data_IF_767605698545
#
_entry.id   IF_767605698545
#
_cell.length_a   1.000
_cell.length_b   1.000
_cell.length_c   1.000
_cell.angle_alpha   90.00
_cell.angle_beta   90.00
_cell.angle_gamma   90.00
#
_symmetry.space_group_name_H-M   'P 1'
#
loop_
_entity.id
_entity.type
_entity.pdbx_description
1 polymer ?
#
# COMPACT_ATOMS: atom_id res chain seq x y z
N UNK A 1 -51.41 -46.11 18.22
CA UNK A 1 -50.50 -45.32 19.54
C UNK A 1 -50.77 -46.21 20.74
N UNK A 2 -49.95 -45.81 21.42
CA UNK A 2 -48.65 -46.73 22.32
C UNK A 2 -48.36 -48.16 21.67
N UNK A 3 -46.79 -48.67 22.35
CA UNK A 3 -46.81 -50.00 21.83
C UNK A 3 -47.09 -51.15 21.84
N UNK A 4 -46.98 -52.02 21.18
CA UNK A 4 -46.18 -53.29 21.61
C UNK A 4 -45.52 -54.70 20.59
N UNK A 5 -44.97 -54.73 20.54
CA UNK A 5 -44.18 -55.82 20.54
C UNK A 5 -44.89 -56.99 19.42
N UNK A 6 -44.11 -57.27 18.58
CA UNK A 6 -43.71 -59.37 18.82
C UNK A 6 -42.23 -59.80 18.18
N UNK A 7 -42.18 -60.72 19.11
CA UNK A 7 -41.14 -61.75 18.93
C UNK A 7 -42.05 -62.87 18.67
N UNK A 8 -41.05 -63.73 17.87
CA UNK A 8 -41.08 -65.41 17.42
C UNK A 8 -40.21 -66.00 16.08
N UNK A 9 -38.87 -66.49 16.35
CA UNK A 9 -38.80 -67.85 16.89
C UNK A 9 -38.53 -68.74 15.78
N UNK A 10 -37.95 -69.64 15.34
CA UNK A 10 -37.70 -70.84 14.98
C UNK A 10 -36.92 -70.41 13.27
N UNK A 11 -35.72 -71.45 12.79
CA UNK A 11 -35.76 -72.84 13.21
C UNK A 11 -33.97 -73.10 12.51
N UNK A 12 -32.67 -73.41 13.32
CA UNK A 12 -32.37 -74.57 13.23
C UNK A 12 -31.47 -74.85 11.97
N UNK A 13 -29.97 -75.19 11.90
CA UNK A 13 -29.14 -75.89 11.60
C UNK A 13 -29.08 -76.16 10.12
N UNK A 14 -27.94 -76.30 9.53
CA UNK A 14 -26.80 -77.33 9.32
C UNK A 14 -25.31 -76.64 8.48
N UNK A 15 -24.30 -77.84 9.41
CA UNK A 15 -23.06 -76.99 9.32
C UNK A 15 -22.45 -77.84 7.59
N UNK A 16 -21.56 -76.95 6.94
CA UNK A 16 -20.51 -77.66 6.08
C UNK A 16 -19.09 -76.33 5.84
N UNK A 17 -18.61 -76.76 6.02
CA UNK A 17 -17.21 -76.28 5.95
C UNK A 17 -16.59 -76.02 4.66
N UNK A 18 -15.87 -75.25 4.28
CA UNK A 18 -14.96 -74.87 3.12
C UNK A 18 -13.84 -73.52 3.08
N UNK A 19 -12.58 -73.73 3.58
CA UNK A 19 -12.04 -73.22 3.33
C UNK A 19 -11.98 -71.35 2.60
N UNK A 20 -11.20 -70.47 4.08
CA UNK A 20 -10.81 -69.48 3.82
C UNK A 20 -9.64 -69.49 2.71
N UNK A 21 -9.67 -68.86 1.49
CA UNK A 21 -9.00 -68.44 0.99
C UNK A 21 -8.43 -66.68 1.08
N UNK A 22 -7.16 -66.00 1.00
CA UNK A 22 -7.14 -64.60 1.40
C UNK A 22 -7.02 -63.96 0.18
N UNK A 23 -7.88 -62.32 0.42
CA UNK A 23 -7.39 -61.69 -0.46
C UNK A 23 -8.58 -60.15 0.64
N UNK A 24 -8.24 -59.92 1.52
CA UNK A 24 -8.43 -58.10 2.12
C UNK A 24 -7.70 -57.90 1.25
N UNK A 25 -7.91 -56.72 0.22
CA UNK A 25 -7.56 -55.33 -0.41
C UNK A 25 -7.28 -54.65 1.20
N UNK A 26 -6.39 -54.11 1.54
CA UNK A 26 -5.55 -52.88 2.14
C UNK A 26 -5.86 -51.56 1.60
N UNK A 27 -6.64 -51.36 1.72
CA UNK A 27 -6.84 -49.82 1.22
C UNK A 27 -5.92 -49.01 2.14
N UNK A 28 -4.54 -48.73 1.81
CA UNK A 28 -3.28 -47.83 2.53
C UNK A 28 -3.74 -46.81 3.47
N UNK A 29 -3.45 -46.35 4.82
CA UNK A 29 -3.95 -45.25 5.38
C UNK A 29 -3.40 -43.37 4.44
N UNK A 30 -2.55 -44.21 3.50
CA UNK A 30 -2.05 -42.67 2.73
C UNK A 30 -2.96 -41.97 1.57
N UNK A 31 -4.00 -43.16 1.43
CA UNK A 31 -4.85 -42.40 0.42
C UNK A 31 -6.38 -41.54 1.06
N UNK A 32 -6.49 -41.84 2.08
CA UNK A 32 -7.55 -41.14 3.02
C UNK A 32 -6.89 -39.63 3.64
N UNK A 33 -5.48 -39.89 3.80
CA UNK A 33 -4.86 -38.84 4.06
C UNK A 33 -4.33 -37.93 2.76
N UNK A 34 -4.47 -38.13 1.96
CA UNK A 34 -3.78 -37.27 0.48
C UNK A 34 -5.55 -36.74 0.14
N UNK A 35 -6.43 -37.20 -0.02
CA UNK A 35 -7.94 -36.71 -0.11
C UNK A 35 -8.67 -35.70 0.80
N UNK A 36 -7.95 -35.68 2.09
CA UNK A 36 -8.64 -34.74 3.33
C UNK A 36 -7.37 -33.60 2.93
N UNK A 37 -6.25 -33.74 2.20
CA UNK A 37 -5.28 -32.51 1.72
C UNK A 37 -5.88 -31.60 0.28
N UNK A 38 -6.62 -32.81 -0.47
CA UNK A 38 -6.90 -32.11 -1.49
C UNK A 38 -8.10 -31.16 -1.35
N UNK A 39 -9.04 -31.58 -0.41
CA UNK A 39 -10.19 -31.12 0.09
C UNK A 39 -9.77 -29.28 0.92
N UNK A 40 -8.49 -29.39 1.48
CA UNK A 40 -8.15 -28.12 2.15
C UNK A 40 -7.38 -26.98 1.12
N UNK A 41 -7.70 -27.60 0.02
CA UNK A 41 -6.94 -26.24 -1.04
C UNK A 41 -8.01 -25.59 -2.05
N UNK A 42 -8.57 -25.67 -1.68
CA UNK A 42 -9.97 -24.86 -2.50
C UNK A 42 -11.10 -23.65 -2.03
N UNK A 43 -10.71 -23.31 -0.92
CA UNK A 43 -11.04 -21.99 0.02
C UNK A 43 -9.57 -20.71 -0.45
N UNK A 44 -8.96 -20.63 -1.77
CA UNK A 44 -8.27 -19.07 -1.55
C UNK A 44 -9.26 -17.82 -1.65
N UNK A 45 -9.50 -17.93 -0.24
CA UNK A 45 -9.78 -16.59 -0.67
C UNK A 45 -9.11 -15.55 -0.31
N UNK A 46 -8.59 -14.73 -1.33
CA UNK A 46 -7.64 -13.87 -0.92
C UNK A 46 -7.92 -12.68 0.22
N UNK A 47 -7.11 -11.84 0.81
CA UNK A 47 -7.61 -11.38 2.44
C UNK A 47 -8.38 -9.96 1.17
N UNK A 48 -8.85 -9.42 2.40
CA UNK A 48 -9.90 -8.08 1.74
C UNK A 48 -9.72 -7.29 2.28
N UNK A 49 -9.70 -5.76 1.93
CA UNK A 49 -9.62 -4.49 2.77
C UNK A 49 -11.09 -3.61 2.77
N UNK A 50 -11.58 -3.96 4.10
CA UNK A 50 -12.80 -2.77 4.16
C UNK A 50 -12.68 -1.10 4.76
N UNK A 51 -11.48 -0.74 4.44
CA UNK A 51 -11.68 1.13 4.23
C UNK A 51 -11.75 1.91 3.20
N UNK A 52 -12.62 2.92 3.34
CA UNK A 52 -13.11 3.71 3.05
C UNK A 52 -12.27 4.39 1.74
N UNK A 53 -11.11 4.22 1.45
CA UNK A 53 -9.79 4.49 0.80
C UNK A 53 -9.22 3.95 0.25
N UNK A 54 -8.52 4.07 -0.74
CA UNK A 54 -7.03 3.38 -0.76
C UNK A 54 -6.14 3.55 0.04
N UNK A 55 -4.91 2.79 1.10
CA UNK A 55 -4.07 3.06 1.69
C UNK A 55 -2.71 3.52 0.95
N UNK A 56 -1.57 3.75 1.70
CA UNK A 56 -0.60 4.36 1.38
C UNK A 56 0.35 2.82 1.25
N UNK A 57 -0.40 1.57 1.58
CA UNK A 57 0.62 0.22 1.92
C UNK A 57 0.68 -0.84 0.94
N UNK A 58 0.04 -0.56 -0.38
CA UNK A 58 -0.07 -1.33 -1.50
C UNK A 58 0.70 -0.67 -2.92
N UNK A 59 1.79 -1.08 -3.28
CA UNK A 59 2.33 -0.86 -4.03
C UNK A 59 2.14 -1.51 -5.30
N UNK A 60 1.33 -2.05 -4.99
CA UNK A 60 0.95 -3.53 -6.46
C UNK A 60 -0.65 -2.62 -7.25
N UNK A 61 -1.31 -2.27 -5.88
CA UNK A 61 -3.01 -1.50 -6.29
C UNK A 61 -2.80 -0.15 -6.90
N UNK A 62 -1.57 0.17 -6.08
CA UNK A 62 -1.19 1.86 -6.72
C UNK A 62 -0.51 1.71 -8.37
N UNK A 63 0.62 0.78 -8.74
CA UNK A 63 0.42 0.41 -9.76
C UNK A 63 -0.80 0.29 -11.04
N UNK A 64 -1.91 -0.58 -10.41
CA UNK A 64 -3.13 -0.79 -11.40
C UNK A 64 -3.75 0.45 -11.47
N UNK A 65 -3.85 0.85 -10.50
CA UNK A 65 -4.71 2.86 -10.10
C UNK A 65 -4.05 3.39 -11.29
N UNK A 66 -2.62 3.62 -11.43
CA UNK A 66 -1.77 4.38 -12.07
C UNK A 66 -2.08 4.07 -13.42
N UNK A 67 -1.93 2.75 -14.24
CA UNK A 67 -2.67 2.35 -15.40
C UNK A 67 -3.88 2.51 -15.56
N UNK A 68 -4.80 2.71 -14.85
CA UNK A 68 -5.91 3.10 -14.86
C UNK A 68 -5.87 4.67 -15.09
N UNK A 69 -5.39 5.19 -14.42
CA UNK A 69 -4.94 7.04 -14.50
C UNK A 69 -4.20 7.41 -15.85
N UNK A 70 -2.88 6.42 -16.87
CA UNK A 70 -2.33 6.76 -17.74
C UNK A 70 -3.12 6.09 -18.97
N UNK A 71 -4.03 5.60 -19.36
CA UNK A 71 -5.05 4.97 -19.75
C UNK A 71 -6.38 5.96 -20.30
N UNK A 72 -6.31 6.99 -18.87
CA UNK A 72 -8.16 7.84 -19.06
C UNK A 72 -9.17 7.05 -18.63
N UNK A 73 -8.71 5.80 -18.11
CA UNK A 73 -10.15 5.27 -17.36
C UNK A 73 -10.63 5.86 -16.18
N UNK A 74 -10.03 6.28 -15.38
CA UNK A 74 -9.97 7.52 -14.55
C UNK A 74 -9.24 8.72 -14.71
N UNK A 75 -10.63 9.66 -14.16
CA UNK A 75 -10.49 10.85 -14.35
C UNK A 75 -10.36 11.92 -12.99
N UNK A 76 -10.00 10.93 -11.99
CA UNK A 76 -9.09 11.71 -10.31
C UNK A 76 -7.48 11.63 -10.28
N UNK A 77 -7.38 12.53 -9.82
CA UNK A 77 -6.00 12.67 -9.40
C UNK A 77 -5.25 11.26 -8.49
N UNK A 78 -4.29 10.81 -8.96
CA UNK A 78 -3.75 9.44 -8.09
C UNK A 78 -2.44 9.94 -6.93
N UNK A 79 -2.26 11.21 -6.79
CA UNK A 79 -1.20 11.06 -6.30
C UNK A 79 -1.54 12.22 -4.51
N UNK A 80 -2.38 11.17 -3.95
CA UNK A 80 -2.52 11.69 -2.72
C UNK A 80 -3.02 10.44 -2.52
N UNK A 81 -2.42 9.42 -0.92
CA UNK A 81 -3.08 8.66 -0.26
C UNK A 81 -3.05 9.32 1.12
N UNK A 82 -4.50 8.72 1.84
CA UNK A 82 -5.22 8.45 1.61
C UNK A 82 -6.65 8.39 0.39
N UNK A 83 -6.54 7.61 -0.65
CA UNK A 83 -7.14 8.03 -2.06
C UNK A 83 -8.45 7.18 -1.84
N UNK A 84 -9.71 8.16 -2.14
CA UNK A 84 -10.58 7.87 -1.43
C UNK A 84 -11.53 7.05 -2.35
N UNK A 85 -12.46 6.51 -2.56
CA UNK A 85 -13.12 5.11 -3.31
C UNK A 85 -13.88 5.93 -4.02
N UNK A 86 -15.00 6.95 -3.54
CA UNK A 86 -16.12 8.04 -4.30
C UNK A 86 -14.91 9.13 -5.07
N UNK A 87 -13.83 9.42 -5.28
CA UNK A 87 -12.75 9.81 -6.58
C UNK A 87 -13.02 9.56 -7.65
N UNK A 88 -13.02 7.97 -7.78
CA UNK A 88 -12.73 7.26 -8.97
C UNK A 88 -13.42 5.99 -9.24
N UNK A 89 -14.50 5.39 -7.83
CA UNK A 89 -15.10 4.54 -8.07
C UNK A 89 -16.27 4.68 -9.29
N UNK A 90 -16.84 5.70 -9.82
CA UNK A 90 -18.07 5.70 -10.56
C UNK A 90 -17.15 5.32 -12.38
N UNK A 91 -15.78 5.84 -12.49
CA UNK A 91 -15.21 5.92 -13.27
C UNK A 91 -15.24 4.49 -13.71
N UNK A 92 -14.87 3.21 -12.72
CA UNK A 92 -14.37 1.81 -12.99
C UNK A 92 -15.71 1.20 -13.42
N UNK A 93 -16.46 1.56 -12.34
CA UNK A 93 -18.33 0.81 -12.62
C UNK A 93 -18.61 1.00 -14.25
N UNK A 94 -18.45 2.29 -14.44
CA UNK A 94 -19.15 2.78 -16.01
C UNK A 94 -18.32 2.17 -17.21
N UNK A 95 -17.20 2.17 -17.30
CA UNK A 95 -16.23 2.28 -18.38
C UNK A 95 -15.53 0.55 -18.49
N UNK A 96 -16.44 -0.33 -18.86
CA UNK A 96 -16.22 -1.94 -18.79
C UNK A 96 -15.37 -2.46 -20.04
N UNK A 97 -15.29 -1.90 -21.10
CA UNK A 97 -14.76 -1.91 -22.70
C UNK A 97 -13.70 -1.79 -22.69
N UNK A 98 -12.52 -2.14 -22.49
CA UNK A 98 -11.35 -1.85 -22.90
C UNK A 98 -10.85 -3.39 -23.71
N UNK A 99 -10.25 -3.52 -24.87
CA UNK A 99 -9.58 -4.33 -25.71
C UNK A 99 -7.82 -4.60 -25.04
N UNK A 100 -7.75 -3.82 -24.18
CA UNK A 100 -6.09 -3.99 -23.84
C UNK A 100 -6.32 -4.98 -22.55
N UNK A 101 -5.40 -5.76 -22.73
CA UNK A 101 -5.47 -6.71 -21.45
C UNK A 101 -4.76 -6.14 -20.21
N UNK A 102 -3.52 -4.80 -20.45
CA UNK A 102 -3.08 -3.96 -18.95
C UNK A 102 -4.43 -3.11 -18.04
N UNK A 103 -5.13 -2.94 -18.74
CA UNK A 103 -6.32 -2.06 -18.61
C UNK A 103 -7.22 -2.97 -17.75
N UNK A 104 -7.41 -3.96 -18.49
CA UNK A 104 -9.08 -5.13 -17.83
C UNK A 104 -8.45 -5.55 -16.60
N UNK A 105 -7.01 -5.93 -16.78
CA UNK A 105 -6.37 -6.87 -15.66
C UNK A 105 -6.59 -5.77 -14.35
N UNK A 106 -5.92 -4.85 -14.59
CA UNK A 106 -6.10 -3.60 -13.55
C UNK A 106 -7.48 -2.54 -13.01
N UNK A 107 -7.75 -2.92 -13.94
CA UNK A 107 -9.75 -2.29 -13.65
C UNK A 107 -10.50 -3.87 -12.89
N UNK A 108 -9.78 -4.95 -13.32
CA UNK A 108 -10.68 -5.56 -11.94
C UNK A 108 -10.27 -6.05 -11.21
N UNK A 109 -8.72 -5.26 -10.80
CA UNK A 109 -8.05 -5.78 -9.50
C UNK A 109 -8.51 -4.48 -8.47
N UNK A 110 -8.60 -3.34 -9.03
CA UNK A 110 -9.15 -2.22 -8.09
C UNK A 110 -10.79 -1.87 -7.84
N UNK A 111 -11.51 -2.82 -9.14
CA UNK A 111 -12.53 -3.01 -8.68
C UNK A 111 -13.08 -4.06 -7.48
N UNK A 112 -11.97 -5.13 -7.75
CA UNK A 112 -12.05 -5.75 -6.53
C UNK A 112 -12.18 -5.55 -5.02
N UNK A 113 -10.81 -4.60 -5.15
CA UNK A 113 -10.50 -4.28 -3.79
C UNK A 113 -11.51 -3.03 -3.32
N UNK A 114 -12.31 -2.48 -4.02
CA UNK A 114 -13.33 -1.36 -3.97
C UNK A 114 -14.65 -2.36 -3.69
N UNK A 115 -14.70 -3.49 -4.18
CA UNK A 115 -16.07 -3.93 -3.90
C UNK A 115 -16.11 -5.16 -2.68
N UNK A 116 -14.71 -5.22 -2.61
CA UNK A 116 -14.12 -5.69 -1.10
C UNK A 116 -14.82 -5.11 -0.23
N UNK A 117 -14.24 -3.91 -0.37
CA UNK A 117 -14.55 -2.68 1.05
C UNK A 117 -15.98 -2.34 1.44
N UNK A 118 -16.61 -1.84 0.04
CA UNK A 118 -18.31 -2.17 -0.03
C UNK A 118 -19.23 -2.56 0.69
N UNK A 119 -18.48 -4.30 0.51
CA UNK A 119 -19.01 -5.30 1.05
C UNK A 119 -19.03 -5.82 2.49
N UNK A 120 -17.63 -4.98 3.36
CA UNK A 120 -17.58 -5.18 4.58
C UNK A 120 -16.42 -6.85 4.38
N UNK A 121 -15.41 -6.61 3.38
CA UNK A 121 -14.63 -7.99 3.26
C UNK A 121 -13.69 -7.94 4.23
N UNK A 122 -12.97 -9.21 4.95
CA UNK A 122 -12.04 -8.86 5.53
C UNK A 122 -12.32 -7.84 6.77
N UNK A 123 -13.10 -7.71 7.56
CA UNK A 123 -13.37 -6.84 8.09
C UNK A 123 -12.61 -6.78 9.49
N UNK A 124 -12.14 -8.21 10.14
CA UNK A 124 -11.33 -8.82 11.32
C UNK A 124 -9.86 -8.80 10.23
N UNK A 125 -8.60 -8.40 11.17
CA UNK A 125 -7.92 -8.82 10.78
C UNK A 125 -6.84 -9.19 11.76
N UNK A 126 -5.30 -10.08 11.79
CA UNK A 126 -4.84 -10.75 12.29
C UNK A 126 -3.13 -10.40 11.83
N UNK A 127 -2.25 -9.44 12.28
CA UNK A 127 -0.92 -9.61 11.46
C UNK A 127 0.15 -9.41 12.65
N UNK A 128 1.14 -10.45 12.10
CA UNK A 128 2.47 -10.58 12.51
C UNK A 128 3.88 -10.13 11.67
N UNK A 129 4.44 -9.93 12.24
CA UNK A 129 5.83 -9.24 11.89
C UNK A 129 6.73 -9.70 12.90
N UNK A 130 7.85 -9.72 11.84
CA UNK A 130 9.51 -10.48 12.35
C UNK A 130 10.57 -10.05 11.53
N UNK A 131 11.37 -8.90 12.06
CA UNK A 131 12.59 -9.06 10.96
C UNK A 131 13.84 -8.75 12.21
N UNK A 132 14.60 -9.42 11.83
CA UNK A 132 16.40 -9.13 12.32
C UNK A 132 16.86 -7.64 12.79
N UNK A 133 16.60 -7.01 11.99
CA UNK A 133 16.53 -5.37 12.46
C UNK A 133 15.17 -4.44 11.71
N UNK A 134 15.40 -3.01 12.36
CA UNK A 134 14.09 -2.00 11.48
C UNK A 134 13.96 -2.19 10.62
N UNK A 135 12.72 -2.40 9.45
CA UNK A 135 12.85 -2.43 8.12
C UNK A 135 13.38 -1.12 7.25
N UNK A 136 14.00 -0.90 6.69
CA UNK A 136 14.74 0.81 6.17
C UNK A 136 13.84 1.22 5.45
N UNK A 137 12.94 2.07 5.49
CA UNK A 137 12.14 2.98 5.13
C UNK A 137 12.04 3.21 3.49
N UNK A 138 12.06 2.32 2.29
CA UNK A 138 12.35 2.71 1.09
C UNK A 138 11.88 2.91 0.20
N UNK A 139 10.25 4.01 0.65
CA UNK A 139 9.50 4.26 -0.23
C UNK A 139 7.96 3.93 0.39
N UNK A 140 7.08 3.89 -0.71
CA UNK A 140 5.87 3.55 -0.73
C UNK A 140 5.59 1.85 -0.67
N UNK A 141 4.62 2.03 -0.11
CA UNK A 141 3.98 0.41 0.24
C UNK A 141 4.80 -0.02 1.18
N UNK A 142 5.14 0.15 2.16
CA UNK A 142 6.03 -0.70 3.44
C UNK A 142 4.77 -1.47 4.14
N UNK A 143 5.12 -2.62 3.93
CA UNK A 143 4.49 -3.84 4.47
C UNK A 143 4.27 -3.44 6.52
N UNK A 144 5.64 -3.22 6.96
CA UNK A 144 5.81 -2.78 8.68
C UNK A 144 6.79 -1.56 8.85
N UNK A 145 6.98 -1.29 9.68
CA UNK A 145 7.70 -0.33 10.58
C UNK A 145 8.67 -1.01 11.55
N UNK A 146 7.90 -2.12 12.09
CA UNK A 146 7.91 -2.59 13.24
C UNK A 146 9.40 -3.84 13.05
N UNK A 147 10.04 -3.46 13.68
CA UNK A 147 11.07 -4.90 14.27
C UNK A 147 10.62 -6.08 14.39
N UNK A 148 9.42 -5.99 14.78
CA UNK A 148 8.49 -7.49 15.10
C UNK A 148 7.33 -6.99 16.24
N UNK A 149 6.09 -8.04 15.55
CA UNK A 149 5.19 -6.86 16.22
C UNK A 149 3.73 -7.60 16.06
N UNK A 150 2.88 -8.11 16.83
CA UNK A 150 1.31 -8.83 16.46
C UNK A 150 0.39 -7.57 16.72
N UNK A 151 -0.64 -7.53 15.64
CA UNK A 151 -1.82 -6.50 15.64
C UNK A 151 -2.74 -7.52 15.34
N UNK A 152 -4.06 -6.89 16.21
CA UNK A 152 -5.34 -7.51 15.56
C UNK A 152 -6.24 -5.76 15.39
N UNK A 153 -6.80 -5.91 14.17
CA UNK A 153 -7.65 -4.69 14.30
C UNK A 153 -9.61 -5.06 13.20
N UNK A 154 -10.33 -4.55 13.85
CA UNK A 154 -11.67 -4.40 13.28
C UNK A 154 -11.78 -3.48 13.06
N UNK A 155 -12.58 -3.50 11.47
CA UNK A 155 -12.86 -2.14 10.64
C UNK A 155 -14.45 -2.26 10.23
N UNK A 156 -15.12 -1.31 9.97
CA UNK A 156 -16.30 -1.26 9.03
C UNK A 156 -16.61 -0.41 8.57
N UNK A 157 -17.45 -0.22 7.38
CA UNK A 157 -17.58 0.78 6.31
C UNK A 157 -19.01 0.70 5.80
N UNK A 158 -19.57 1.93 6.62
CA UNK A 158 -20.91 2.22 6.10
C UNK A 158 -20.77 3.46 4.70
N UNK A 159 -22.26 3.85 4.67
CA UNK A 159 -22.11 5.07 3.74
C UNK A 159 -22.00 6.17 4.63
N UNK A 160 -21.86 6.15 5.63
CA UNK A 160 -21.66 7.35 6.38
C UNK A 160 -21.29 7.89 7.26
N UNK A 161 -20.27 6.80 7.92
CA UNK A 161 -19.47 6.94 8.37
C UNK A 161 -18.31 5.26 7.91
N UNK A 162 -16.91 5.16 9.06
CA UNK A 162 -16.21 4.35 8.60
C UNK A 162 -15.24 4.14 10.16
N UNK A 163 -15.09 3.72 10.20
CA UNK A 163 -13.84 3.03 11.63
C UNK A 163 -13.23 2.09 11.21
N UNK A 164 -11.97 1.85 12.13
CA UNK A 164 -10.93 0.91 11.91
C UNK A 164 -10.67 0.72 13.73
N UNK A 165 -10.38 0.33 14.67
CA UNK A 165 -9.93 -0.16 15.93
C UNK A 165 -8.31 -1.24 15.68
N UNK A 166 -7.43 -0.89 15.49
CA UNK A 166 -6.50 -1.90 15.40
C UNK A 166 -5.40 -1.52 16.62
N UNK A 167 -5.33 -2.67 17.88
CA UNK A 167 -4.63 -2.71 19.17
C UNK A 167 -3.25 -3.77 18.27
N UNK A 168 -2.17 -3.30 18.66
CA UNK A 168 -0.79 -3.93 18.37
C UNK A 168 0.47 -3.67 19.86
N UNK A 169 0.90 -4.93 20.01
CA UNK A 169 2.16 -4.91 20.67
C UNK A 169 3.45 -5.73 19.49
N UNK A 170 4.21 -4.34 19.51
CA UNK A 170 5.07 -4.26 18.66
C UNK A 170 6.59 -3.21 19.22
N UNK A 171 7.42 -3.96 18.83
CA UNK A 171 9.05 -3.52 19.15
C UNK A 171 9.24 -1.97 17.79
N UNK A 172 9.43 -0.82 18.21
CA UNK A 172 10.17 0.00 17.16
C UNK A 172 10.61 1.31 17.70
N UNK A 173 11.87 1.53 17.23
CA UNK A 173 12.63 2.13 17.39
C UNK A 173 13.51 2.19 18.50
N UNK A 174 13.49 0.35 19.04
CA UNK A 174 13.79 -0.43 20.12
C UNK A 174 13.00 -0.13 21.23
N UNK A 175 11.74 0.51 21.21
CA UNK A 175 10.81 0.61 22.02
C UNK A 175 9.31 -0.10 21.84
N UNK A 176 9.39 -1.29 23.01
CA UNK A 176 7.98 -2.00 23.54
C UNK A 176 6.95 -2.11 23.80
N UNK A 177 5.92 -1.31 23.50
CA UNK A 177 4.73 -1.08 24.04
C UNK A 177 3.34 -1.58 22.92
N UNK A 178 2.35 -0.98 23.58
CA UNK A 178 0.92 -1.61 23.18
C UNK A 178 0.88 -0.07 22.27
N UNK A 179 0.34 0.07 21.34
CA UNK A 179 -0.05 1.20 20.38
C UNK A 179 -1.26 0.89 19.70
N UNK A 180 -2.21 2.14 19.08
CA UNK A 180 -3.37 1.92 18.30
C UNK A 180 -2.93 2.34 17.17
N UNK A 181 -1.59 2.24 16.42
CA UNK A 181 -1.31 2.61 15.30
C UNK A 181 -2.46 1.95 14.30
N UNK A 182 -2.82 3.10 12.94
CA UNK A 182 -4.19 2.48 11.97
C UNK A 182 -5.00 2.09 12.53
N UNK A 183 -5.67 3.40 13.69
CA UNK A 183 -6.53 3.66 14.09
C UNK A 183 -7.58 4.64 13.87
N UNK A 184 -9.06 4.84 13.08
CA UNK A 184 -9.20 5.71 12.94
C UNK A 184 -10.88 5.92 12.92
N UNK A 185 -11.69 7.00 13.04
CA UNK A 185 -12.98 7.69 12.92
C UNK A 185 -13.07 8.18 11.56
N UNK A 186 -14.11 7.74 10.89
CA UNK A 186 -14.45 9.20 9.40
C UNK A 186 -15.63 9.27 9.39
N UNK A 187 -16.22 10.39 9.01
CA UNK A 187 -17.65 11.02 8.98
C UNK A 187 -17.90 11.24 7.56
N UNK A 188 -18.77 10.48 6.80
CA UNK A 188 -18.66 10.94 5.11
C UNK A 188 -20.37 11.91 5.39
N UNK A 189 -19.96 12.87 4.71
CA UNK A 189 -20.86 13.98 4.74
C UNK A 189 -21.04 13.97 2.70
N UNK A 190 -21.27 13.41 2.18
CA UNK A 190 -21.40 13.70 0.64
C UNK A 190 -19.96 14.16 0.11
N UNK A 191 -19.41 15.03 0.04
CA UNK A 191 -18.58 15.91 -0.77
C UNK A 191 -17.17 15.52 0.39
N UNK A 192 -17.87 15.99 1.73
CA UNK A 192 -16.81 16.47 2.51
C UNK A 192 -16.33 14.82 3.50
N UNK A 193 -15.63 14.66 3.96
CA UNK A 193 -14.78 13.59 5.07
C UNK A 193 -13.94 14.06 6.08
N UNK A 194 -14.89 13.81 7.25
CA UNK A 194 -13.78 14.36 8.02
C UNK A 194 -12.96 13.01 9.05
N UNK A 195 -12.27 12.96 9.69
CA UNK A 195 -11.32 11.69 10.05
C UNK A 195 -10.80 12.38 11.32
N UNK A 196 -10.49 11.23 12.04
CA UNK A 196 -9.64 11.26 13.38
C UNK A 196 -9.15 10.19 13.63
N UNK A 197 -7.51 10.04 13.76
CA UNK A 197 -6.87 8.57 14.09
C UNK A 197 -5.25 9.03 13.47
N UNK A 198 -5.03 7.76 13.53
CA UNK A 198 -3.33 7.61 12.99
C UNK A 198 -3.44 7.08 11.31
N UNK A 199 -3.49 8.18 10.59
CA UNK A 199 -3.52 7.43 9.22
C UNK A 199 -2.01 8.18 8.50
N UNK A 200 -1.52 6.68 7.83
CA UNK A 200 -0.59 6.72 6.96
C UNK A 200 -0.99 7.59 5.72
N UNK A 201 0.16 8.44 5.14
CA UNK A 201 -0.27 9.59 4.09
C UNK A 201 0.74 9.54 3.12
N UNK A 202 0.60 9.59 2.04
CA UNK A 202 1.33 9.29 1.02
C UNK A 202 1.10 10.99 -0.15
N UNK A 203 1.79 11.95 0.01
CA UNK A 203 1.42 13.43 -0.85
C UNK A 203 2.32 13.36 -1.96
N UNK A 204 1.81 13.28 -3.07
CA UNK A 204 3.51 13.45 -3.95
C UNK A 204 3.16 12.19 -5.11
N UNK A 205 4.08 12.20 -6.12
CA UNK A 205 3.87 11.26 -7.11
C UNK A 205 5.20 10.62 -6.96
N UNK A 206 5.73 10.21 -6.02
CA UNK A 206 7.24 9.85 -5.86
C UNK A 206 6.71 8.64 -5.27
N UNK A 207 7.52 6.82 -5.80
CA UNK A 207 7.19 5.58 -5.15
C UNK A 207 8.53 5.32 -4.22
N UNK A 208 10.00 5.82 -4.23
CA UNK A 208 10.76 5.55 -3.40
C UNK A 208 11.40 6.46 -2.98
N UNK A 209 11.03 7.83 -3.16
CA UNK A 209 10.86 9.34 -2.69
C UNK A 209 9.82 10.23 -2.34
N UNK A 210 9.82 11.20 -1.60
CA UNK A 210 8.72 11.85 -1.13
C UNK A 210 9.28 13.27 -0.65
N UNK A 211 8.70 14.03 -1.06
CA UNK A 211 9.74 15.44 -0.30
C UNK A 211 9.12 16.46 0.24
N UNK A 212 7.66 15.54 0.79
CA UNK A 212 6.96 16.50 2.05
C UNK A 212 5.80 15.86 3.06
N UNK A 213 5.19 14.77 2.37
CA UNK A 213 4.70 14.09 3.41
C UNK A 213 4.38 12.75 2.98
N UNK A 214 5.16 11.68 3.08
CA UNK A 214 5.62 10.61 3.13
C UNK A 214 5.10 9.52 4.55
N UNK A 215 4.97 7.99 4.25
CA UNK A 215 4.73 6.94 5.27
C UNK A 215 6.22 6.23 5.55
N UNK A 216 7.45 7.52 5.99
CA UNK A 216 8.73 6.67 6.11
C UNK A 216 8.65 6.50 7.74
N UNK A 217 7.93 6.78 8.50
CA UNK A 217 7.39 6.88 10.03
C UNK A 217 6.06 6.50 10.11
N UNK A 218 5.97 5.97 11.46
CA UNK A 218 4.72 5.96 11.56
C UNK A 218 3.89 7.05 11.39
N UNK A 219 2.63 6.98 11.58
CA UNK A 219 1.86 8.30 11.31
C UNK A 219 0.84 8.62 13.23
N UNK A 220 0.91 10.12 13.39
CA UNK A 220 0.86 10.77 14.36
C UNK A 220 -0.78 10.85 13.97
N UNK A 221 -0.99 11.07 15.36
CA UNK A 221 -2.30 11.10 15.47
C UNK A 221 -3.09 12.43 15.03
N UNK A 222 -3.87 12.63 14.26
CA UNK A 222 -4.23 13.34 13.89
C UNK A 222 -6.08 13.95 13.83
N UNK A 223 -6.29 15.06 13.23
CA UNK A 223 -7.53 14.78 12.34
C UNK A 223 -7.87 15.89 11.42
N UNK A 224 -8.47 15.20 10.53
CA UNK A 224 -8.12 16.05 9.37
C UNK A 224 -10.02 16.24 8.68
N UNK A 225 -9.95 16.98 7.38
CA UNK A 225 -11.23 17.14 6.55
C UNK A 225 -11.03 17.19 5.40
N UNK A 226 -11.63 16.57 4.62
CA UNK A 226 -11.22 16.51 2.78
C UNK A 226 -12.72 16.47 2.44
N UNK A 227 -12.64 17.54 1.07
CA UNK A 227 -13.65 17.30 0.22
C UNK A 227 -13.42 17.99 -1.69
N UNK A 228 -14.00 16.84 -2.06
CA UNK A 228 -13.65 16.72 -3.52
C UNK A 228 -15.01 17.65 -4.33
N UNK A 229 -14.23 17.74 -4.83
CA UNK A 229 -15.29 18.60 -6.81
C UNK A 229 -15.06 17.96 -7.92
N UNK A 230 -15.50 18.19 -8.53
CA UNK A 230 -15.71 17.80 -10.01
C UNK A 230 -15.99 19.80 -10.73
N UNK A 231 -15.40 20.06 -11.69
CA UNK A 231 -15.92 21.16 -12.54
C UNK A 231 -14.45 21.12 -13.96
N UNK A 232 -15.52 22.14 -14.81
CA UNK A 232 -14.87 21.88 -16.23
C UNK A 232 -13.61 22.87 -16.14
N UNK A 233 -13.02 23.25 -15.01
CA UNK A 233 -11.33 24.20 -15.30
C UNK A 233 -10.46 23.52 -14.23
N UNK A 234 -10.86 22.82 -13.41
CA UNK A 234 -10.38 21.98 -12.43
C UNK A 234 -10.22 20.36 -12.76
N UNK A 235 -11.12 19.90 -13.47
CA UNK A 235 -11.42 18.26 -13.56
C UNK A 235 -11.96 17.93 -12.17
N UNK A 236 -11.45 16.64 -12.44
CA UNK A 236 -11.41 16.33 -10.65
C UNK A 236 -10.51 16.76 -9.94
N UNK A 237 -10.95 17.16 -8.23
CA UNK A 237 -9.65 17.68 -7.35
C UNK A 237 -10.01 17.46 -6.05
N UNK A 238 -9.32 17.44 -4.83
CA UNK A 238 -9.31 16.98 -3.71
C UNK A 238 -8.93 18.08 -2.99
N UNK A 239 -9.09 19.27 -1.66
CA UNK A 239 -8.65 19.36 -1.11
C UNK A 239 -8.69 18.90 0.13
N UNK A 240 -7.51 18.45 0.98
CA UNK A 240 -7.76 17.72 2.22
C UNK A 240 -6.64 18.72 3.45
N UNK A 241 -6.79 19.41 4.38
CA UNK A 241 -6.47 20.06 5.58
C UNK A 241 -6.51 18.99 6.94
N UNK A 242 -5.03 18.98 7.16
CA UNK A 242 -4.62 17.90 8.83
C UNK A 242 -4.28 18.80 9.79
N UNK A 243 -4.66 18.32 10.51
CA UNK A 243 -3.98 18.91 12.12
C UNK A 243 -3.42 17.92 13.36
N UNK A 244 -2.28 17.32 13.06
CA UNK A 244 -1.32 16.11 13.87
C UNK A 244 -0.83 16.90 14.51
N UNK A 245 -0.14 16.02 15.91
CA UNK A 245 -0.08 16.13 17.02
C UNK A 245 1.25 15.01 16.93
N UNK A 246 2.24 15.23 16.82
CA UNK A 246 3.21 14.19 16.81
C UNK A 246 4.29 14.23 18.14
N UNK A 247 4.43 12.24 18.28
CA UNK A 247 4.89 11.85 19.30
C UNK A 247 6.43 12.25 19.61
N UNK A 248 6.81 12.77 20.49
CA UNK A 248 8.49 12.63 20.62
C UNK A 248 8.84 13.74 19.77
N UNK A 249 8.55 14.79 19.07
CA UNK A 249 8.97 15.71 18.37
C UNK A 249 9.37 16.94 19.05
N UNK A 250 10.37 17.87 17.97
CA UNK A 250 10.52 19.34 18.19
C UNK A 250 9.44 20.08 18.61
N UNK A 251 8.20 19.79 17.73
CA UNK A 251 7.42 21.00 17.43
C UNK A 251 6.00 19.67 18.65
N UNK A 252 5.36 20.60 19.13
CA UNK A 252 3.84 19.99 19.58
C UNK A 252 2.89 19.74 18.45
N UNK A 253 2.75 20.53 17.45
CA UNK A 253 1.80 20.04 16.42
C UNK A 253 2.52 20.60 14.85
N UNK A 254 1.77 19.84 13.79
CA UNK A 254 1.88 19.59 12.60
C UNK A 254 0.68 19.87 11.35
N UNK A 255 0.71 20.90 11.10
CA UNK A 255 -0.46 21.64 10.21
C UNK A 255 0.10 21.25 8.22
N UNK A 256 -1.02 20.63 7.41
CA UNK A 256 -0.24 20.09 6.21
C UNK A 256 -1.93 20.28 5.58
N UNK A 257 -1.68 21.40 4.59
CA UNK A 257 -3.21 21.36 3.52
C UNK A 257 -2.53 20.73 1.96
N UNK A 258 -3.36 20.17 1.73
CA UNK A 258 -2.45 19.34 -0.24
C UNK A 258 -4.02 19.79 -1.08
N UNK A 259 -3.96 20.47 -2.05
CA UNK A 259 -4.94 20.31 -3.12
C UNK A 259 -4.19 19.74 -4.14
N UNK A 260 -5.24 18.78 -4.88
CA UNK A 260 -4.65 17.66 -5.97
C UNK A 260 -5.81 18.45 -6.93
N UNK A 261 -5.49 17.73 -8.42
CA UNK A 261 -6.57 18.27 -9.73
C UNK A 261 -5.79 17.41 -10.94
N UNK A 262 -6.83 17.07 -11.51
CA UNK A 262 -6.85 16.52 -12.80
C UNK A 262 -7.87 16.80 -13.89
N UNK A 263 -7.18 18.30 -14.31
CA UNK A 263 -8.02 18.75 -15.04
C UNK A 263 -8.47 17.89 -16.47
N UNK A 264 -6.95 17.28 -17.12
CA UNK A 264 -7.12 17.04 -18.26
C UNK A 264 -6.46 15.46 -18.17
N UNK A 265 -7.03 14.49 -18.97
CA UNK A 265 -6.85 13.29 -18.72
C UNK A 265 -5.54 12.61 -18.54
N UNK A 266 -4.40 13.50 -19.25
CA UNK A 266 -2.88 13.39 -19.19
C UNK A 266 -2.25 14.29 -17.81
N UNK A 267 -2.43 15.08 -17.67
CA UNK A 267 -2.02 16.29 -16.78
C UNK A 267 -3.01 16.18 -15.45
N UNK A 268 -1.64 16.19 -14.55
CA UNK A 268 -2.44 16.36 -13.06
C UNK A 268 -1.35 16.71 -12.00
N UNK A 269 -1.65 17.93 -11.02
CA UNK A 269 -0.89 18.44 -10.40
C UNK A 269 -1.27 18.57 -9.00
N UNK A 270 -0.52 18.85 -8.08
CA UNK A 270 -0.85 18.99 -6.60
C UNK A 270 -0.02 19.81 -5.99
N UNK A 271 -0.46 20.34 -4.83
CA UNK A 271 0.04 21.42 -4.48
C UNK A 271 -0.18 21.21 -2.80
N UNK A 272 0.86 21.51 -2.03
CA UNK A 272 1.24 21.01 -0.29
C UNK A 272 1.47 22.84 0.16
N UNK A 273 0.96 22.62 1.15
CA UNK A 273 1.79 23.58 2.43
C UNK A 273 1.51 22.85 3.66
N UNK A 274 2.42 22.84 4.38
CA UNK A 274 3.18 22.66 5.74
C UNK A 274 3.31 23.11 6.85
N UNK A 275 3.10 23.62 8.11
CA UNK A 275 3.88 24.33 8.81
C UNK A 275 4.10 23.42 10.54
N UNK A 276 4.51 23.49 10.96
CA UNK A 276 5.35 22.94 12.64
C UNK A 276 5.51 24.04 13.56
N UNK A 277 4.47 23.66 14.52
CA UNK A 277 4.28 24.81 15.50
C UNK A 277 3.82 24.11 17.03
N UNK A 278 4.97 25.38 18.09
CA UNK A 278 3.99 25.08 19.48
C UNK A 278 2.84 25.70 19.81
N UNK A 279 2.40 25.09 20.63
CA UNK A 279 0.83 25.64 20.97
C UNK A 279 0.95 26.87 21.72
N UNK A 280 2.41 27.45 22.34
CA UNK A 280 2.67 28.61 23.04
C UNK A 280 3.08 29.32 22.15
N UNK A 281 2.93 29.13 20.38
CA UNK A 281 3.52 30.12 19.49
C UNK A 281 2.47 30.16 18.50
N UNK A 282 2.19 31.18 17.79
CA UNK A 282 1.35 31.33 16.74
C UNK A 282 1.90 30.29 15.45
N UNK A 283 0.81 29.66 14.91
CA UNK A 283 1.25 29.36 12.78
C UNK A 283 2.29 30.40 12.21
N UNK A 284 1.84 31.61 12.54
CA UNK A 284 2.75 32.73 12.30
C UNK A 284 4.21 33.12 12.95
N UNK A 285 4.63 32.19 14.49
CA UNK A 285 5.74 32.81 14.78
C UNK A 285 6.93 32.53 14.11
N UNK A 286 8.11 33.29 14.64
CA UNK A 286 9.60 32.91 13.55
C UNK A 286 10.15 32.01 14.11
N UNK A 287 9.60 31.08 15.44
CA UNK A 287 10.28 29.60 15.24
C UNK A 287 9.19 28.60 14.86
N UNK A 288 8.41 28.90 13.62
CA UNK A 288 7.35 27.74 13.03
C UNK A 288 7.91 27.75 12.13
N UNK A 289 8.28 26.02 11.80
CA UNK A 289 9.13 25.88 10.55
C UNK A 289 7.94 26.01 9.04
N UNK A 290 8.26 26.12 7.88
CA UNK A 290 6.96 26.40 6.81
C UNK A 290 7.42 25.83 5.62
N UNK A 291 6.87 24.66 5.00
CA UNK A 291 7.61 24.25 4.08
C UNK A 291 6.13 24.32 2.45
N UNK A 292 6.41 24.76 1.56
CA UNK A 292 5.55 24.45 0.42
C UNK A 292 6.08 23.24 -0.71
N UNK A 293 5.12 22.63 -1.68
CA UNK A 293 5.76 21.52 -2.43
C UNK A 293 4.88 22.00 -3.34
N UNK A 294 5.20 21.55 -5.02
CA UNK A 294 4.34 21.14 -6.15
C UNK A 294 4.64 20.48 -6.82
N UNK A 295 3.69 19.51 -6.90
CA UNK A 295 4.37 18.39 -7.82
C UNK A 295 2.34 17.98 -9.18
N UNK A 296 3.68 17.23 -10.08
CA UNK A 296 2.87 17.43 -10.84
C UNK A 296 3.51 15.56 -11.89
N UNK A 297 2.24 15.77 -12.65
CA UNK A 297 2.64 14.20 -13.31
C UNK A 297 2.05 14.46 -15.23
N UNK A 298 2.64 13.86 -16.15
CA UNK A 298 2.48 13.98 -17.37
C UNK A 298 2.16 12.48 -18.01
N UNK A 299 1.28 12.28 -18.01
CA UNK A 299 0.88 11.07 -19.38
C UNK A 299 1.65 11.23 -20.70
N UNK A 300 2.27 10.03 -20.78
CA UNK A 300 2.75 10.02 -22.43
C UNK A 300 1.82 9.37 -23.14
N UNK A 301 1.61 9.40 -24.06
CA UNK A 301 0.95 8.48 -25.13
C UNK A 301 1.22 7.11 -25.17
N UNK A 302 0.40 6.03 -24.90
CA UNK A 302 0.67 4.39 -24.93
C UNK A 302 1.54 3.76 -26.07
N UNK A 303 2.58 3.33 -25.55
CA UNK A 303 3.19 2.43 -26.51
C UNK A 303 2.62 1.39 -27.18
N UNK A 304 2.11 0.84 -28.20
CA UNK A 304 2.06 -0.69 -28.56
C UNK A 304 2.67 -1.85 -29.07
N UNK A 305 3.00 -2.87 -27.62
CA UNK A 305 3.74 -3.46 -27.80
C UNK A 305 3.09 -5.36 -28.47
N UNK A 306 2.08 -4.93 -28.68
CA UNK A 306 1.59 -6.49 -29.14
C UNK A 306 1.92 -6.40 -30.69
N UNK A 307 1.99 -7.90 -31.08
CA UNK A 307 2.29 -7.99 -32.95
C UNK A 307 0.31 -7.52 -33.44
N UNK A 308 0.05 -6.75 -34.72
CA UNK A 308 -1.10 -6.46 -35.21
C UNK A 308 -1.89 -7.57 -35.75
N UNK A 309 -1.55 -8.89 -35.39
CA UNK A 309 -2.23 -10.05 -35.59
C UNK A 309 -2.63 -10.76 -34.15
N UNK A 310 -2.61 -10.17 -32.82
CA UNK A 310 -3.05 -10.34 -31.81
C UNK A 310 -4.59 -9.97 -31.51
N UNK A 311 -5.01 -11.17 -30.95
CA UNK A 311 -7.04 -10.92 -30.61
C UNK A 311 -6.74 -9.44 -29.42
N UNK A 312 -5.67 -9.69 -28.28
CA UNK A 312 -5.49 -8.90 -27.16
C UNK A 312 -4.32 -8.15 -27.71
N UNK A 313 -4.54 -6.35 -27.48
CA UNK A 313 -3.71 -5.46 -27.61
C UNK A 313 -2.65 -5.75 -26.23
N UNK A 314 -1.75 -5.20 -26.26
CA UNK A 314 -0.95 -4.87 -24.89
C UNK A 314 -0.05 -3.47 -25.12
N UNK A 315 -0.89 -2.51 -24.33
CA UNK A 315 0.16 -1.23 -24.39
C UNK A 315 1.48 -1.23 -23.20
N UNK A 316 2.03 -0.56 -23.20
CA UNK A 316 2.51 0.20 -22.11
C UNK A 316 1.99 1.60 -22.10
N UNK A 317 1.85 1.72 -20.81
CA UNK A 317 1.34 2.86 -20.47
C UNK A 317 2.32 3.29 -19.47
N UNK A 318 2.86 4.62 -19.56
CA UNK A 318 3.90 5.46 -18.98
C UNK A 318 3.34 6.78 -18.82
N UNK A 319 4.33 7.35 -17.92
CA UNK A 319 4.38 8.78 -17.29
C UNK A 319 6.03 9.32 -16.70
N UNK A 320 6.13 10.72 -16.73
CA UNK A 320 7.01 11.56 -15.97
C UNK A 320 6.47 12.41 -15.07
N UNK A 321 7.14 12.42 -13.95
CA UNK A 321 6.48 13.10 -12.76
C UNK A 321 7.68 14.35 -12.47
N UNK A 322 7.48 15.28 -12.03
CA UNK A 322 7.97 15.80 -11.02
C UNK A 322 7.49 16.41 -9.57
N UNK A 323 8.23 16.62 -8.25
CA UNK A 323 7.91 17.39 -7.11
C UNK A 323 9.31 18.06 -6.73
N UNK A 324 8.69 19.50 -6.42
CA UNK A 324 9.48 20.48 -6.01
C UNK A 324 8.77 21.08 -4.73
N UNK A 325 9.85 21.16 -3.95
CA UNK A 325 9.81 21.62 -2.68
C UNK A 325 10.58 22.46 -2.16
N UNK A 326 9.76 23.46 -1.12
CA UNK A 326 10.53 24.75 -1.08
C UNK A 326 11.86 23.92 0.24
N UNK A 327 12.46 25.02 0.39
CA UNK A 327 13.38 25.49 2.02
C UNK A 327 12.21 25.54 3.30
N UNK A 328 13.00 25.21 4.42
CA UNK A 328 11.80 25.57 5.53
C UNK A 328 11.47 26.82 6.20
N UNK A 329 11.54 27.45 5.00
CA UNK A 329 11.07 29.22 5.50
C UNK A 329 10.63 29.49 3.92
N UNK A 330 10.26 28.61 3.01
CA UNK A 330 9.50 29.10 1.85
C UNK A 330 9.73 29.70 0.81
N UNK A 331 11.32 30.26 0.84
CA UNK A 331 11.56 31.54 0.39
C UNK A 331 12.47 30.66 -0.75
N UNK A 332 13.03 30.11 -0.92
CA UNK A 332 13.96 29.09 -1.86
C UNK A 332 13.36 27.94 -2.31
N UNK A 333 13.60 27.47 -3.26
CA UNK A 333 13.92 25.77 -3.93
C UNK A 333 14.60 24.78 -3.10
N UNK A 334 13.98 24.47 -2.41
CA UNK A 334 15.21 23.29 -1.31
C UNK A 334 15.72 21.92 -2.11
N UNK A 335 14.28 21.59 -2.71
CA UNK A 335 14.69 20.03 -3.22
C UNK A 335 13.79 19.76 -4.92
N UNK A 336 14.43 18.96 -5.29
CA UNK A 336 13.46 18.58 -6.67
C UNK A 336 13.81 17.02 -6.88
N UNK A 337 12.72 16.49 -7.10
CA UNK A 337 11.94 14.69 -7.33
C UNK A 337 11.56 14.83 -8.56
N UNK A 338 12.71 14.01 -9.69
CA UNK A 338 12.24 14.00 -11.25
C UNK A 338 11.52 12.35 -11.18
N UNK A 339 10.74 12.16 -11.70
CA UNK A 339 10.62 10.15 -11.84
C UNK A 339 10.48 9.97 -13.02
N UNK A 340 9.79 8.97 -13.70
CA UNK A 340 9.72 8.28 -14.65
C UNK A 340 8.76 6.70 -13.92
N UNK A 341 7.48 6.36 -14.51
CA UNK A 341 7.19 5.24 -14.32
C UNK A 341 6.87 4.49 -15.93
N UNK A 342 6.93 3.06 -16.04
CA UNK A 342 5.91 2.73 -16.97
C UNK A 342 5.70 0.86 -16.57
N UNK A 343 4.10 0.77 -17.09
CA UNK A 343 3.62 -0.53 -16.60
C UNK A 343 3.21 -1.46 -18.10
N UNK A 344 3.93 -2.67 -18.11
CA UNK A 344 3.38 -3.47 -19.23
C UNK A 344 2.75 -4.85 -18.69
N UNK A 345 1.81 -5.80 -19.56
CA UNK A 345 1.72 -7.16 -19.23
C UNK A 345 2.16 -7.35 -19.93
N UNK A 346 3.30 -8.50 -19.58
CA UNK A 346 3.66 -9.97 -19.84
C UNK A 346 3.01 -11.32 -20.02
N UNK A 347 2.68 -11.69 -20.76
CA UNK A 347 2.25 -13.39 -20.15
C UNK A 347 0.85 -13.19 -19.20
N UNK A 348 -0.07 -12.44 -19.23
CA UNK A 348 -0.94 -12.20 -18.00
C UNK A 348 -0.20 -11.51 -16.48
N UNK A 349 0.90 -11.21 -17.10
CA UNK A 349 1.52 -10.60 -15.57
C UNK A 349 1.95 -9.01 -15.85
N UNK A 350 1.33 -8.18 -14.21
CA UNK A 350 1.20 -6.41 -14.85
C UNK A 350 3.12 -6.38 -14.18
N UNK A 351 4.21 -5.48 -15.19
CA UNK A 351 5.04 -5.18 -14.89
C UNK A 351 4.79 -3.74 -14.67
N UNK A 352 5.66 -3.57 -13.17
CA UNK A 352 6.16 -1.98 -13.87
C UNK A 352 7.42 -1.70 -13.24
N UNK A 353 8.06 -1.02 -14.11
CA UNK A 353 9.69 -0.26 -13.63
C UNK A 353 9.17 1.30 -13.06
N UNK A 354 10.27 1.73 -12.18
CA UNK A 354 10.01 3.05 -11.70
C UNK A 354 11.37 3.46 -11.63
N UNK A 355 11.72 4.74 -12.63
CA UNK A 355 13.31 5.48 -11.91
C UNK A 355 13.10 6.71 -11.47
N UNK A 356 13.59 6.97 -10.57
CA UNK A 356 13.79 8.09 -9.81
C UNK A 356 15.52 9.17 -10.03
N UNK A 357 14.79 10.16 -9.37
CA UNK A 357 16.38 10.97 -9.24
C UNK A 357 15.74 12.32 -8.17
N UNK A 358 16.59 12.00 -6.98
CA UNK A 358 16.20 12.95 -5.86
C UNK A 358 17.63 14.18 -5.92
N UNK A 359 17.56 15.21 -5.54
CA UNK A 359 18.18 16.36 -5.62
C UNK A 359 18.01 17.18 -4.53
N UNK A 360 18.64 17.66 -3.63
CA UNK A 360 18.94 18.88 -3.00
C UNK A 360 19.41 19.53 -3.69
N UNK A 361 19.32 21.38 -3.33
CA UNK A 361 19.53 22.66 -3.61
C UNK A 361 20.66 23.15 -2.55
N UNK A 362 22.13 23.98 -2.78
CA UNK A 362 22.23 24.55 -1.88
C UNK A 362 21.52 24.68 -0.39
N UNK A 363 20.47 25.69 -0.74
CA UNK A 363 19.87 26.11 0.28
C UNK A 363 19.07 25.55 1.17
N UNK A 364 19.16 23.74 0.82
CA UNK A 364 19.00 22.79 1.74
C UNK A 364 19.57 23.16 2.71
N UNK A 365 18.75 23.47 3.91
CA UNK A 365 19.45 22.81 5.16
C UNK A 365 18.58 22.69 6.28
N UNK A 366 17.85 21.30 5.46
CA UNK A 366 16.88 20.65 6.50
C UNK A 366 17.30 20.47 7.76
N UNK A 367 16.42 20.81 8.61
CA UNK A 367 16.69 21.19 10.50
C UNK A 367 16.04 19.98 11.16
N UNK A 368 15.27 19.36 10.17
CA UNK A 368 14.58 17.85 11.34
C UNK A 368 14.01 17.25 10.17
N UNK A 369 13.76 15.85 10.53
CA UNK A 369 13.00 14.64 9.43
C UNK A 369 11.75 14.98 9.73
N UNK A 370 11.28 15.66 8.50
CA UNK A 370 9.82 15.41 8.32
C UNK A 370 8.92 14.03 7.39
N UNK A 371 8.61 12.84 7.85
CA UNK A 371 8.38 12.06 7.83
C UNK A 371 8.56 11.70 6.18
N UNK A 372 10.33 12.16 5.09
CA UNK A 372 9.92 12.36 4.08
C UNK A 372 11.54 12.21 3.88
N UNK A 373 11.69 12.12 2.21
CA UNK A 373 13.04 12.02 1.62
C UNK A 373 13.67 13.37 1.52
N UNK A 374 13.08 14.48 2.01
CA UNK A 374 13.78 15.48 1.59
C UNK A 374 14.92 16.22 2.31
N UNK A 375 15.41 15.65 3.34
CA UNK A 375 16.78 15.95 3.64
C UNK A 375 18.21 15.19 3.10
N UNK A 376 17.90 14.19 1.76
CA UNK A 376 18.79 13.12 1.33
C UNK A 376 18.92 14.38 0.07
N UNK A 377 20.55 14.53 0.35
CA UNK A 377 21.24 15.84 -0.75
C UNK A 377 20.56 15.01 -2.18
N UNK A 378 21.68 13.48 -2.71
CA UNK A 378 21.44 12.97 -3.64
C UNK A 378 20.88 11.84 -4.09
N UNK A 379 19.91 11.65 -4.89
CA UNK A 379 19.61 10.02 -5.15
C UNK A 379 19.33 9.73 -6.60
N UNK A 380 19.37 8.26 -6.33
CA UNK A 380 18.90 7.13 -7.77
C UNK A 380 18.09 6.32 -6.97
N UNK A 381 17.00 6.20 -7.60
CA UNK A 381 16.56 4.50 -7.36
C UNK A 381 15.66 3.93 -8.96
N UNK A 382 15.63 2.67 -8.86
CA UNK A 382 15.57 1.74 -9.48
C UNK A 382 14.47 0.56 -9.15
N UNK A 383 13.10 0.78 -9.24
CA UNK A 383 12.21 -0.03 -8.51
C UNK A 383 11.48 -1.06 -9.68
N UNK A 384 11.23 -2.30 -9.42
CA UNK A 384 10.48 -3.15 -9.97
C UNK A 384 9.21 -4.06 -9.60
N UNK A 385 8.09 -4.00 -9.88
CA UNK A 385 6.92 -4.32 -9.37
C UNK A 385 6.27 -5.53 -10.31
N UNK A 386 6.16 -6.66 -9.98
CA UNK A 386 5.53 -7.66 -10.98
C UNK A 386 4.31 -8.24 -10.39
N UNK A 387 3.08 -8.24 -10.71
CA UNK A 387 1.78 -8.68 -10.05
C UNK A 387 1.51 -10.19 -11.04
N UNK A 388 1.43 -11.20 -10.21
CA UNK A 388 1.05 -12.60 -10.88
C UNK A 388 -0.01 -12.86 -10.92
N UNK A 389 -0.68 -13.65 -12.12
CA UNK A 389 -2.07 -14.10 -12.28
C UNK A 389 -2.73 -14.80 -11.21
N UNK A 390 -1.75 -15.38 -10.20
CA UNK A 390 -2.26 -16.42 -9.42
C UNK A 390 -1.95 -15.59 -7.69
N UNK A 391 -1.80 -14.10 -7.96
CA UNK A 391 -2.18 -13.62 -6.74
C UNK A 391 -0.91 -12.98 -6.21
N UNK A 392 0.23 -13.61 -6.78
CA UNK A 392 1.59 -13.61 -5.90
C UNK A 392 2.35 -12.18 -6.82
N UNK A 393 3.05 -11.61 -5.92
CA UNK A 393 3.57 -10.14 -6.12
C UNK A 393 4.96 -10.52 -5.42
N UNK A 394 6.27 -9.36 -6.85
CA UNK A 394 7.56 -9.69 -6.39
C UNK A 394 7.57 -7.85 -6.40
N UNK A 395 8.52 -7.85 -5.42
CA UNK A 395 8.73 -6.04 -5.53
C UNK A 395 10.89 -6.23 -5.32
N UNK A 396 11.54 -5.79 -6.69
CA UNK A 396 12.30 -5.30 -6.61
C UNK A 396 12.86 -4.14 -6.33
N UNK A 397 13.89 -3.24 -5.99
CA UNK A 397 14.31 -1.88 -5.47
C UNK A 397 16.10 -1.88 -5.19
N UNK A 398 16.38 -0.81 -6.35
CA UNK A 398 18.19 -0.26 -5.79
C UNK A 398 17.74 1.06 -5.46
N UNK A 399 18.34 1.73 -4.27
CA UNK A 399 18.18 3.19 -4.23
C UNK A 399 19.82 3.12 -3.86
N UNK A 400 20.28 4.66 -4.26
CA UNK A 400 21.65 4.75 -3.76
C UNK A 400 21.70 6.63 -3.27
N UNK A 401 21.73 6.94 -2.00
CA UNK A 401 21.59 8.16 -1.28
C UNK A 401 22.67 8.75 -0.91
N UNK A 402 22.82 9.94 -1.06
CA UNK A 402 23.73 10.54 -0.46
C UNK A 402 23.45 11.85 0.70
N UNK A 403 24.15 11.71 1.56
CA UNK A 403 23.34 13.06 3.05
C UNK A 403 24.61 14.00 2.98
N UNK A 404 24.56 15.09 2.82
CA UNK A 404 25.62 16.50 3.61
C UNK A 404 25.57 16.71 4.97
N UNK A 405 25.72 15.57 5.46
CA UNK A 405 26.12 15.99 7.17
C UNK A 405 27.50 15.51 7.30
N UNK A 406 28.35 16.29 8.44
CA UNK A 406 29.28 16.62 8.67
C UNK A 406 30.50 15.18 8.67
N UNK A 407 30.07 14.38 7.99
CA UNK A 407 31.15 13.35 7.91
C UNK A 407 30.22 12.67 6.38
N UNK A 408 29.89 13.38 5.48
CA UNK A 408 29.24 12.88 4.26
C UNK A 408 29.08 11.76 4.27
N UNK A 409 27.58 10.95 4.59
CA UNK A 409 26.97 9.77 4.25
C UNK A 409 26.97 8.95 3.28
N UNK A 410 27.15 7.85 2.79
CA UNK A 410 26.75 7.20 1.59
C UNK A 410 25.72 5.91 1.86
N UNK A 411 24.58 5.63 1.41
CA UNK A 411 23.72 4.60 1.48
C UNK A 411 24.17 3.58 0.12
N UNK A 412 23.99 2.63 -0.32
CA UNK A 412 23.39 2.00 -0.96
C UNK A 412 22.12 0.40 -0.61
N UNK A 413 21.18 0.71 -0.97
CA UNK A 413 19.93 -0.03 -0.46
C UNK A 413 19.75 -0.83 -1.79
N UNK A 414 19.38 -2.49 -1.49
CA UNK A 414 18.42 -3.49 -2.13
C UNK A 414 17.86 -3.83 -1.36
N UNK A 415 16.76 -3.78 -2.08
CA UNK A 415 15.40 -4.52 -1.27
C UNK A 415 14.77 -5.55 -2.55
N UNK A 416 14.37 -6.74 -1.72
CA UNK A 416 13.36 -7.49 -3.06
C UNK A 416 12.58 -8.37 -1.66
N UNK A 417 11.49 -7.98 -2.18
CA UNK A 417 9.95 -8.60 -1.59
C UNK A 417 9.55 -9.10 -2.17
N UNK A 418 8.89 -10.35 -1.65
CA UNK A 418 7.83 -11.53 -2.26
C UNK A 418 6.51 -11.43 -0.98
N UNK A 419 5.38 -11.03 -1.88
CA UNK A 419 4.02 -11.74 -1.27
C UNK A 419 3.65 -13.13 -1.31
N UNK A 420 2.57 -14.03 -0.96
CA UNK A 420 2.03 -14.64 -1.65
C UNK A 420 0.66 -15.45 -0.80
N UNK A 421 0.17 -15.88 -1.47
CA UNK A 421 -1.55 -16.05 -0.87
C UNK A 421 -1.12 -17.76 -0.09
N UNK A 422 -1.47 -17.32 1.26
CA UNK A 422 -1.39 -19.15 1.53
C UNK A 422 -1.98 -18.82 3.23
N UNK A 423 -2.66 -19.84 3.22
CA UNK A 423 -3.82 -20.48 4.93
C UNK A 423 -4.14 -19.04 5.02
N UNK A 424 -5.65 -19.01 3.76
CA UNK A 424 -6.29 -17.71 3.76
C UNK A 424 -5.88 -16.50 4.06
N UNK A 425 -4.64 -15.69 4.48
CA UNK A 425 -3.97 -15.17 4.51
C UNK A 425 -2.40 -14.51 3.11
N UNK A 426 -1.70 -13.50 3.45
CA UNK A 426 -1.21 -13.00 2.51
C UNK A 426 0.42 -13.25 3.86
N UNK A 427 1.64 -14.11 3.33
CA UNK A 427 2.96 -14.01 3.89
C UNK A 427 3.81 -12.99 3.20
N UNK A 428 4.47 -12.33 3.33
CA UNK A 428 5.18 -11.53 3.53
C UNK A 428 6.36 -11.76 3.51
N UNK A 429 7.58 -11.76 2.64
CA UNK A 429 8.76 -12.31 2.39
C UNK A 429 9.89 -10.90 1.89
N UNK A 430 10.80 -10.49 3.09
CA UNK A 430 11.15 -9.24 2.80
C UNK A 430 13.20 -9.43 2.94
N UNK A 431 13.94 -9.49 1.92
CA UNK A 431 15.57 -9.40 2.00
C UNK A 431 16.00 -8.12 1.45
N UNK A 432 16.60 -7.08 2.26
CA UNK A 432 17.27 -6.18 2.29
C UNK A 432 18.95 -6.17 2.34
N UNK A 433 19.41 -5.52 1.74
CA UNK A 433 21.16 -5.14 1.74
C UNK A 433 21.54 -3.56 1.75
N UNK A 434 21.90 -3.06 2.86
CA UNK A 434 22.61 -1.77 2.72
C UNK A 434 23.96 -1.57 3.27
N UNK A 435 24.39 -0.97 2.20
CA UNK A 435 25.85 -0.44 2.51
C UNK A 435 25.86 0.79 2.96
N UNK A 436 26.25 0.65 4.34
CA UNK A 436 26.71 2.32 4.57
C UNK A 436 28.07 2.34 4.55
N UNK A 437 28.40 3.33 3.79
CA UNK A 437 29.62 4.22 3.55
C UNK A 437 30.10 5.46 4.97
N UNK A 438 30.56 5.50 5.80
CA UNK A 438 30.75 6.93 6.83
C UNK A 438 32.23 6.38 7.55
N UNK A 439 32.65 7.25 8.70
CA UNK A 439 34.07 6.90 8.94
C UNK A 439 34.27 4.85 9.10
N UNK A 440 33.21 4.63 9.61
CA UNK A 440 33.11 3.19 9.64
C UNK A 440 32.30 2.19 8.41
N UNK A 441 32.46 1.64 7.72
CA UNK A 441 32.02 0.54 6.60
C UNK A 441 30.89 -0.29 7.38
N UNK A 442 30.14 0.08 7.54
CA UNK A 442 28.64 -1.32 8.43
C UNK A 442 27.87 -1.27 7.15
N UNK A 443 27.66 -3.02 6.92
CA UNK A 443 27.22 -3.46 6.14
C UNK A 443 25.94 -4.41 6.89
N UNK A 444 24.80 -3.88 6.49
CA UNK A 444 23.37 -4.73 7.57
C UNK A 444 22.51 -5.22 6.46
N UNK A 445 22.26 -7.04 7.00
CA UNK A 445 21.27 -7.65 6.04
C UNK A 445 20.41 -7.25 6.68
N UNK A 446 18.62 -7.41 6.12
CA UNK A 446 17.86 -7.32 6.69
C UNK A 446 16.83 -8.14 6.49
N UNK A 447 16.07 -8.97 6.83
CA UNK A 447 15.61 -9.96 6.72
C UNK A 447 13.96 -10.31 7.42
N UNK A 448 13.03 -10.07 6.78
CA UNK A 448 11.55 -9.91 7.62
C UNK A 448 10.71 -10.91 7.10
N UNK A 449 9.65 -11.56 8.02
CA UNK A 449 8.20 -12.23 7.65
C UNK A 449 7.69 -11.60 8.24
N UNK A 450 6.43 -11.48 7.49
CA UNK A 450 5.07 -10.79 7.62
C UNK A 450 4.22 -11.93 7.19
N UNK A 451 2.85 -12.23 8.36
CA UNK A 451 1.68 -12.69 7.85
C UNK A 451 0.44 -11.97 8.02
N UNK A 452 -0.31 -11.79 6.99
CA UNK A 452 -1.41 -10.83 7.56
C UNK A 452 -3.02 -11.78 6.97
N UNK A 453 -3.63 -12.00 7.81
CA UNK A 453 -5.11 -12.68 7.74
C UNK A 453 -6.63 -11.72 8.27
N UNK A 454 -6.87 -11.67 6.81
CA UNK A 454 -8.52 -11.09 6.86
C UNK A 454 -9.32 -11.98 6.67
N UNK A 455 -10.36 -11.69 7.75
CA UNK A 455 -11.61 -12.65 7.70
C UNK A 455 -13.33 -12.11 8.48
#
# INVERSE_FOLDING_TARGET
>A
MILKNRFGKYLIMHTVMANYTNKKRSLTPIAAALACCYSAITFMATPAMASPWLEANDPFLRSSLQVLSDSGVISSPTNQYPLRWSLFGDDIINNDTSHDLSVTLAQREVRYSMNSAKLNRGQSSAKFVASNEEAPSTGFGQFSKDKWGASASYEYLDTSYAFRVTTSYSNYQGEEEIRWDDSYLSLNLGAWLFSIGTVDRWWGQGWQHNLILGSYAKADPDISASYIGKNRVLGVWNIETVVAKPDDAEFNYHSATRLVSKPFSFFEYGLTYQVWFDSNNSSDSDDSIKQAAVDAKLTLPSINVSNDSAEEQTHVYHSVYAELASTENTTELGALLLGWSGSVNIEGQTVRLVLESQQSTSENEASFNANSSYAVDNSYSVALYVQMSNDHNVSLSYQQSEWDDTQSSQSKTTQANYRLPAASGMVHLGLGYTQMKTTTDDDQINASLGYEFRF
#
